data_IF_363375249359
#
_entry.id   IF_363375249359
#
_cell.length_a   1.000
_cell.length_b   1.000
_cell.length_c   1.000
_cell.angle_alpha   90.00
_cell.angle_beta   90.00
_cell.angle_gamma   90.00
#
_symmetry.space_group_name_H-M   'P 1'
#
loop_
_entity.id
_entity.type
_entity.pdbx_description
1 polymer ?
#
# COMPACT_ATOMS: atom_id res chain seq x y z
N UNK A 1 -22.63 10.22 -14.82
CA UNK A 1 -23.79 8.95 -13.96
C UNK A 1 -23.16 8.29 -12.61
N UNK A 2 -23.67 7.57 -11.71
CA UNK A 2 -23.28 7.21 -10.51
C UNK A 2 -22.35 5.70 -10.91
N UNK A 3 -21.59 5.43 -12.27
CA UNK A 3 -20.67 4.88 -12.62
C UNK A 3 -19.10 5.77 -12.25
N UNK A 4 -19.49 7.23 -13.00
CA UNK A 4 -18.36 8.37 -12.67
C UNK A 4 -18.02 8.49 -11.22
N UNK A 5 -18.87 8.41 -10.59
CA UNK A 5 -18.25 8.98 -8.97
C UNK A 5 -18.40 8.20 -8.13
N UNK A 6 -18.57 6.48 -8.49
CA UNK A 6 -17.70 6.15 -7.86
C UNK A 6 -15.98 5.61 -8.40
N UNK A 7 -15.92 5.72 -9.56
CA UNK A 7 -14.73 5.80 -10.58
C UNK A 7 -13.68 6.90 -9.25
N UNK A 8 -14.11 7.84 -8.91
CA UNK A 8 -13.56 9.17 -8.75
C UNK A 8 -13.52 8.90 -7.34
N UNK A 9 -14.22 8.49 -6.13
CA UNK A 9 -14.04 7.67 -5.03
C UNK A 9 -13.17 6.60 -5.10
N UNK A 10 -13.08 5.71 -6.06
CA UNK A 10 -12.18 4.61 -6.23
C UNK A 10 -10.68 5.37 -5.93
N UNK A 11 -10.56 6.18 -7.07
CA UNK A 11 -9.17 6.85 -7.02
C UNK A 11 -8.58 7.56 -5.88
N UNK A 12 -9.64 8.39 -5.01
CA UNK A 12 -9.77 9.52 -3.90
C UNK A 12 -8.87 8.19 -2.85
N UNK A 13 -10.08 6.85 -2.46
CA UNK A 13 -9.44 5.86 -2.19
C UNK A 13 -7.99 5.44 -2.16
N UNK A 14 -7.76 4.93 -3.77
CA UNK A 14 -6.41 4.95 -3.80
C UNK A 14 -5.40 5.48 -3.28
N UNK A 15 -5.35 6.82 -3.86
CA UNK A 15 -4.44 7.88 -3.11
C UNK A 15 -4.24 8.01 -2.03
N UNK A 16 -5.66 7.89 -1.11
CA UNK A 16 -5.28 7.93 0.38
C UNK A 16 -4.95 6.96 0.93
N UNK A 17 -4.74 5.76 0.66
CA UNK A 17 -4.07 4.75 0.92
C UNK A 17 -2.32 4.73 0.15
N UNK A 18 -2.42 5.73 -0.52
CA UNK A 18 -0.67 5.74 -0.91
C UNK A 18 -0.02 6.68 -0.05
N UNK A 19 -0.66 7.85 0.25
CA UNK A 19 -0.26 8.81 1.49
C UNK A 19 -0.19 7.52 2.57
N UNK A 20 -1.11 6.96 3.01
CA UNK A 20 -0.45 6.58 4.38
C UNK A 20 0.59 5.52 4.50
N UNK A 21 0.72 4.50 3.09
CA UNK A 21 1.95 4.14 3.26
C UNK A 21 3.29 4.92 3.29
N UNK A 22 3.16 6.19 2.39
CA UNK A 22 4.70 6.94 2.40
C UNK A 22 4.51 7.43 4.25
N UNK A 23 3.66 7.79 4.73
CA UNK A 23 3.29 7.99 5.84
C UNK A 23 4.19 7.23 6.52
N UNK A 24 3.64 6.04 6.66
CA UNK A 24 4.31 4.50 7.17
C UNK A 24 6.05 4.84 7.38
N UNK A 25 6.18 4.87 5.98
CA UNK A 25 7.39 4.96 5.30
C UNK A 25 8.56 6.11 6.48
N UNK A 26 7.49 7.67 5.75
CA UNK A 26 8.68 8.26 7.09
C UNK A 26 9.07 8.67 8.38
N UNK A 27 7.48 7.85 8.89
CA UNK A 27 7.42 7.35 10.38
C UNK A 27 8.39 6.80 10.73
N UNK A 28 8.97 5.23 10.05
CA UNK A 28 9.84 4.20 10.01
C UNK A 28 10.88 4.76 10.20
N UNK A 29 11.17 5.86 9.28
CA UNK A 29 12.82 6.71 8.87
C UNK A 29 12.68 7.59 10.16
N UNK A 30 11.82 8.33 10.58
CA UNK A 30 12.16 9.23 11.63
C UNK A 30 12.32 8.28 13.12
N UNK A 31 11.55 7.39 13.56
CA UNK A 31 12.30 6.20 14.58
C UNK A 31 13.25 5.37 14.54
N UNK A 32 14.51 5.55 12.73
CA UNK A 32 15.47 4.93 12.96
C UNK A 32 14.90 3.21 12.72
N UNK A 33 13.04 3.09 12.58
CA UNK A 33 13.07 1.23 12.38
C UNK A 33 13.32 1.61 10.41
N UNK A 34 13.84 0.26 10.06
CA UNK A 34 13.74 0.05 8.59
C UNK A 34 12.44 -0.01 8.09
N UNK A 35 12.09 0.87 7.09
CA UNK A 35 10.77 0.38 6.79
C UNK A 35 10.51 -0.84 5.78
N UNK A 36 11.15 -1.66 5.42
CA UNK A 36 10.94 -2.96 5.16
C UNK A 36 11.12 -3.64 5.95
N UNK A 37 11.18 -3.87 7.13
CA UNK A 37 10.75 -4.54 8.46
C UNK A 37 9.14 -4.58 8.63
N UNK A 38 8.09 -3.05 7.60
CA UNK A 38 6.90 -3.07 8.48
C UNK A 38 6.19 -4.01 6.96
N UNK A 39 5.51 -5.05 7.29
CA UNK A 39 4.81 -5.86 6.26
C UNK A 39 3.23 -5.51 6.36
N UNK A 40 2.74 -5.22 5.11
CA UNK A 40 1.67 -4.80 4.96
C UNK A 40 0.80 -5.78 3.92
N UNK A 41 -0.89 -6.38 4.33
CA UNK A 41 -1.16 -7.04 3.69
C UNK A 41 -2.42 -6.23 2.96
N UNK A 42 -2.53 -6.62 1.18
CA UNK A 42 -3.51 -5.68 0.87
C UNK A 42 -3.87 -7.15 -0.64
N UNK A 43 -5.19 -6.38 -0.95
CA UNK A 43 -5.54 -7.02 -1.69
C UNK A 43 -5.60 -7.07 -3.27
N UNK A 44 -5.13 -5.38 -3.59
CA UNK A 44 -4.78 -4.50 -4.43
C UNK A 44 -3.14 -4.19 -4.72
N UNK A 45 -2.60 -3.83 -5.66
CA UNK A 45 -1.24 -3.10 -5.51
C UNK A 45 -1.04 -1.83 -6.59
N UNK A 46 -1.81 -1.37 -6.90
CA UNK A 46 -1.88 -0.28 -7.72
C UNK A 46 -1.27 0.85 -7.15
N UNK A 47 -1.06 1.23 -5.45
CA UNK A 47 -0.66 1.92 -4.81
C UNK A 47 0.67 2.17 -4.84
N UNK A 48 1.17 3.70 -4.94
CA UNK A 48 2.37 4.13 -4.88
C UNK A 48 3.45 3.96 -3.29
N UNK A 49 4.50 3.95 -3.32
CA UNK A 49 5.39 3.82 -2.26
C UNK A 49 5.54 2.49 -1.87
N UNK A 50 5.25 1.34 -2.25
CA UNK A 50 5.48 -0.34 -2.08
C UNK A 50 6.06 -1.15 -3.13
N UNK A 51 6.96 -1.73 -2.20
CA UNK A 51 7.58 -3.05 -3.18
C UNK A 51 6.45 -4.65 -2.69
N UNK A 52 6.65 -5.32 -3.75
CA UNK A 52 5.88 -6.79 -3.47
C UNK A 52 6.86 -8.16 -2.78
N UNK A 53 6.34 -8.08 -1.79
CA UNK A 53 7.50 -9.44 -1.21
C UNK A 53 6.56 -10.69 -1.50
N UNK A 54 5.73 -10.87 -1.58
CA UNK A 54 4.98 -11.90 -1.22
C UNK A 54 3.60 -11.93 -2.40
N UNK A 55 3.61 -12.70 -3.19
CA UNK A 55 2.38 -12.44 -4.13
C UNK A 55 1.15 -13.77 -3.54
N UNK A 56 -0.17 -13.22 -3.66
CA UNK A 56 -1.01 -14.57 -3.64
C UNK A 56 -0.88 -15.80 -3.46
N UNK A 57 -1.21 -16.95 -2.82
CA UNK A 57 -1.40 -18.55 -3.17
C UNK A 57 -2.67 -19.22 -2.90
N UNK A 58 -2.43 -19.97 -2.66
CA UNK A 58 -3.75 -21.13 -2.62
C UNK A 58 -4.07 -20.98 -1.20
N UNK A 59 -3.61 -20.16 -0.29
CA UNK A 59 -4.10 -20.17 1.26
C UNK A 59 -4.02 -18.86 1.61
N UNK A 60 -3.58 -17.83 0.60
CA UNK A 60 -3.94 -16.27 0.83
C UNK A 60 -4.26 -15.77 -0.38
N UNK A 61 -5.56 -14.59 -0.40
CA UNK A 61 -5.65 -13.97 -1.35
C UNK A 61 -5.22 -12.60 -1.39
N UNK A 62 -3.75 -12.02 -0.34
CA UNK A 62 -2.93 -11.03 -0.04
C UNK A 62 -1.81 -10.79 -0.77
N UNK A 63 -1.76 -9.79 -1.28
CA UNK A 63 0.44 -9.44 -1.55
C UNK A 63 0.46 -8.92 -0.14
N UNK A 64 1.46 -9.70 0.09
CA UNK A 64 2.21 -8.96 1.46
C UNK A 64 3.27 -8.17 0.71
N UNK A 65 3.53 -6.92 1.53
CA UNK A 65 4.29 -5.78 0.86
C UNK A 65 4.83 -5.19 1.47
N UNK A 66 5.89 -3.91 1.05
CA UNK A 66 6.69 -3.46 2.04
C UNK A 66 6.83 -1.73 1.74
N UNK A 67 6.73 -0.58 2.59
CA UNK A 67 7.11 0.35 1.81
C UNK A 67 8.35 0.28 1.18
N UNK A 68 8.38 1.14 0.30
CA UNK A 68 9.45 1.17 -0.55
C UNK A 68 10.25 2.09 -0.16
N UNK A 69 11.75 2.10 -0.01
CA UNK A 69 12.84 2.80 0.46
C UNK A 69 13.01 3.69 -0.83
N UNK A 70 12.97 4.93 -0.51
CA UNK A 70 13.63 5.78 -1.78
C UNK A 70 14.88 6.84 -1.08
#
# INVERSE_FOLDING_TARGET
SNQSRLKDEINRIREDISLLIQEVARLSRKVKLDPRSISINLINIDYEGIEIVKRPGRFSRYYTVVPRVR
#
